data_IF_081632396312
#
_entry.id   IF_081632396312
#
_cell.length_a   1.000
_cell.length_b   1.000
_cell.length_c   1.000
_cell.angle_alpha   90.00
_cell.angle_beta   90.00
_cell.angle_gamma   90.00
#
_symmetry.space_group_name_H-M   'P 1'
#
loop_
_entity.id
_entity.type
_entity.pdbx_description
1 polymer ?
#
# COMPACT_ATOMS: atom_id res chain seq x y z
N UNK A 1 -43.04 5.85 -6.92
CA UNK A 1 -41.84 5.12 -6.98
C UNK A 1 -40.32 5.46 -7.53
N UNK A 2 -39.70 6.50 -7.37
CA UNK A 2 -38.89 7.04 -8.00
C UNK A 2 -37.41 6.61 -8.39
N UNK A 3 -37.31 6.06 -9.45
CA UNK A 3 -35.68 5.05 -9.81
C UNK A 3 -34.86 5.99 -9.59
N UNK A 4 -33.66 5.59 -8.02
CA UNK A 4 -33.03 6.55 -7.95
C UNK A 4 -31.73 6.39 -9.13
N UNK A 5 -31.38 7.69 -9.53
CA UNK A 5 -30.57 7.59 -10.61
C UNK A 5 -29.05 6.58 -10.36
N UNK A 6 -29.02 5.68 -11.48
CA UNK A 6 -28.55 4.80 -11.64
C UNK A 6 -26.73 5.65 -11.94
N UNK A 7 -26.16 5.65 -10.89
CA UNK A 7 -24.96 6.62 -11.27
C UNK A 7 -23.91 5.88 -11.88
N UNK A 8 -23.10 6.38 -13.04
CA UNK A 8 -22.17 5.77 -13.94
C UNK A 8 -21.42 4.49 -13.02
N UNK A 9 -21.25 3.10 -13.37
CA UNK A 9 -20.65 2.18 -13.04
C UNK A 9 -18.95 2.83 -12.81
N UNK A 10 -18.62 2.69 -11.50
CA UNK A 10 -17.18 2.81 -10.96
C UNK A 10 -16.52 1.45 -11.34
N UNK A 11 -15.48 1.07 -12.31
CA UNK A 11 -14.71 -0.05 -12.97
C UNK A 11 -13.48 0.07 -11.87
N UNK A 12 -12.97 -1.15 -11.88
CA UNK A 12 -11.26 -1.26 -11.60
C UNK A 12 -10.88 -1.66 -13.13
N UNK A 13 -9.80 -0.95 -13.50
CA UNK A 13 -8.94 -1.05 -14.77
C UNK A 13 -7.97 -1.48 -14.57
N UNK A 14 -6.93 -1.74 -13.72
CA UNK A 14 -5.81 -2.25 -13.00
C UNK A 14 -5.37 -3.36 -11.91
N UNK A 15 -4.72 -3.87 -11.83
CA UNK A 15 -4.72 -4.65 -10.11
C UNK A 15 -3.20 -4.91 -10.52
N UNK A 16 -2.42 -4.34 -9.35
CA UNK A 16 -1.49 -4.47 -8.90
C UNK A 16 -0.79 -5.69 -7.73
N UNK A 17 0.01 -6.54 -7.61
CA UNK A 17 -0.57 -7.88 -6.47
C UNK A 17 1.30 -7.83 -5.82
N UNK A 18 1.26 -7.38 -4.67
CA UNK A 18 2.47 -7.87 -3.75
C UNK A 18 2.21 -8.99 -2.85
N UNK A 19 2.69 -10.21 -2.99
CA UNK A 19 2.27 -11.25 -2.36
C UNK A 19 2.88 -12.15 -1.98
N UNK A 20 2.86 -13.09 -0.75
CA UNK A 20 3.78 -13.78 -0.58
C UNK A 20 3.80 -15.22 -1.47
N UNK A 21 2.51 -15.13 -2.50
CA UNK A 21 2.27 -16.20 -3.84
C UNK A 21 2.71 -15.72 -4.86
N UNK A 22 3.60 -14.52 -4.87
CA UNK A 22 4.05 -13.77 -5.90
C UNK A 22 3.62 -12.52 -6.16
N UNK A 23 4.56 -11.92 -7.36
CA UNK A 23 4.36 -10.61 -7.55
C UNK A 23 3.92 -10.58 -8.91
N UNK A 24 2.90 -9.16 -9.18
CA UNK A 24 2.03 -9.46 -9.94
C UNK A 24 1.21 -10.20 -9.92
N UNK A 25 -0.33 -9.53 -10.87
CA UNK A 25 -1.67 -10.58 -11.03
C UNK A 25 -1.63 -12.19 -11.78
N UNK A 26 -0.35 -12.18 -12.98
CA UNK A 26 0.14 -13.64 -13.15
C UNK A 26 0.73 -14.47 -12.28
N UNK A 27 1.32 -14.31 -11.82
CA UNK A 27 2.17 -15.32 -10.84
C UNK A 27 1.89 -15.57 -9.61
N UNK A 28 0.44 -14.10 -8.92
CA UNK A 28 -0.21 -14.72 -8.40
C UNK A 28 -1.20 -15.66 -8.44
N UNK A 29 -2.18 -15.51 -9.69
CA UNK A 29 -3.38 -16.19 -10.19
C UNK A 29 -2.57 -17.74 -10.42
N UNK A 30 -1.46 -17.87 -11.11
CA UNK A 30 -0.64 -19.41 -11.00
C UNK A 30 -1.00 -20.24 -9.77
N UNK A 31 -0.45 -19.13 -8.75
CA UNK A 31 0.45 -19.64 -7.80
C UNK A 31 -1.64 -19.86 -6.80
N UNK A 32 -2.20 -19.09 -6.84
CA UNK A 32 -3.84 -19.39 -6.16
C UNK A 32 -4.65 -20.61 -7.00
N UNK A 33 -4.15 -20.42 -8.76
CA UNK A 33 -4.76 -21.61 -9.01
C UNK A 33 -4.74 -23.00 -8.87
N UNK A 34 -3.39 -23.08 -8.88
CA UNK A 34 -2.49 -24.19 -8.40
C UNK A 34 -2.97 -24.81 -6.74
N UNK A 35 -3.32 -24.29 -5.73
CA UNK A 35 -3.44 -24.19 -4.73
C UNK A 35 -2.40 -24.11 -3.98
N UNK A 36 -1.33 -23.35 -4.58
CA UNK A 36 -0.15 -22.77 -3.57
C UNK A 36 -0.23 -22.08 -2.40
N UNK A 37 0.34 -22.36 -0.81
CA UNK A 37 0.47 -21.68 -0.03
C UNK A 37 1.53 -20.82 0.39
N UNK A 38 1.36 -19.34 0.57
CA UNK A 38 2.43 -18.77 0.78
C UNK A 38 2.50 -18.94 2.28
N UNK A 39 1.85 -19.22 3.40
CA UNK A 39 1.97 -19.65 4.73
C UNK A 39 2.95 -20.79 4.82
N UNK A 40 4.53 -19.93 5.50
CA UNK A 40 5.89 -20.66 5.60
C UNK A 40 5.81 -20.50 6.85
N UNK A 41 7.08 -20.86 7.96
CA UNK A 41 7.45 -20.78 9.03
C UNK A 41 8.32 -19.59 8.72
N UNK A 42 8.04 -18.69 9.94
CA UNK A 42 8.57 -17.20 9.60
C UNK A 42 9.84 -17.02 10.01
N UNK A 43 11.01 -16.58 9.08
CA UNK A 43 12.20 -16.15 8.95
C UNK A 43 12.68 -14.85 9.16
N UNK A 44 11.70 -13.87 8.86
CA UNK A 44 12.32 -12.34 9.23
C UNK A 44 12.35 -12.04 11.22
N UNK A 45 11.84 -12.89 11.74
CA UNK A 45 11.94 -12.70 13.47
C UNK A 45 12.09 -14.15 14.16
N UNK A 46 12.68 -14.06 15.72
CA UNK A 46 12.48 -15.27 16.30
C UNK A 46 10.95 -15.24 17.10
N UNK A 47 10.66 -16.45 16.82
CA UNK A 47 8.98 -16.83 17.32
C UNK A 47 8.91 -17.56 18.05
N UNK A 48 10.35 -18.19 19.04
CA UNK A 48 10.07 -18.94 19.80
C UNK A 48 9.25 -19.15 20.95
N UNK A 49 8.98 -17.59 21.31
CA UNK A 49 8.33 -17.00 22.88
C UNK A 49 6.53 -16.92 22.00
N UNK A 50 5.77 -17.03 20.70
CA UNK A 50 5.02 -17.01 20.07
C UNK A 50 3.99 -18.06 19.98
N UNK A 51 2.91 -17.78 20.07
CA UNK A 51 1.46 -19.12 19.94
C UNK A 51 1.53 -19.32 18.30
N UNK A 52 2.01 -18.70 17.45
CA UNK A 52 1.86 -18.93 16.13
C UNK A 52 3.80 -18.95 15.89
N UNK A 53 4.19 -19.84 14.52
CA UNK A 53 4.93 -19.53 13.64
C UNK A 53 5.23 -19.79 11.96
N UNK A 54 3.80 -19.53 12.30
CA UNK A 54 3.58 -19.41 10.88
C UNK A 54 3.37 -17.98 10.01
N UNK A 55 3.28 -17.78 8.89
CA UNK A 55 3.37 -16.33 8.66
C UNK A 55 3.40 -16.01 6.92
N UNK A 56 2.68 -15.22 6.28
CA UNK A 56 2.79 -15.16 4.77
C UNK A 56 4.01 -14.00 4.83
N UNK A 57 4.85 -14.04 4.43
CA UNK A 57 6.20 -13.32 4.51
C UNK A 57 6.73 -12.66 3.03
N UNK A 58 6.40 -11.48 2.47
CA UNK A 58 6.74 -11.67 1.36
C UNK A 58 8.45 -11.21 1.16
N UNK A 59 8.65 -12.47 0.30
CA UNK A 59 10.49 -12.15 -0.02
C UNK A 59 11.23 -10.71 -0.16
N UNK A 60 12.24 -10.42 -0.27
CA UNK A 60 13.05 -9.59 -0.85
C UNK A 60 12.96 -9.38 -2.54
N UNK A 61 12.67 -8.22 -2.87
CA UNK A 61 12.49 -8.14 -4.02
C UNK A 61 12.74 -6.74 -5.15
N UNK A 62 12.91 -6.57 -6.44
CA UNK A 62 14.21 -5.38 -7.07
C UNK A 62 13.04 -4.14 -6.89
N UNK A 63 12.93 -3.81 -5.53
CA UNK A 63 11.93 -1.98 -5.41
C UNK A 63 12.15 -1.32 -6.39
N UNK A 64 13.94 -0.88 -6.87
CA UNK A 64 14.35 -0.07 -7.99
C UNK A 64 13.71 -0.11 -9.00
N UNK A 65 12.61 -1.60 -9.73
CA UNK A 65 11.86 -1.85 -11.06
C UNK A 65 10.75 -0.97 -10.86
N UNK A 66 10.14 -0.71 -9.84
CA UNK A 66 8.85 0.42 -9.34
C UNK A 66 8.96 1.69 -8.70
N UNK A 67 10.03 1.68 -8.41
CA UNK A 67 10.09 3.12 -7.51
C UNK A 67 11.26 3.95 -7.86
N UNK A 68 11.11 5.04 -7.88
CA UNK A 68 12.81 6.12 -8.07
C UNK A 68 14.06 5.25 -7.27
N UNK A 69 14.45 5.75 -7.71
CA UNK A 69 16.18 5.72 -6.53
C UNK A 69 15.64 7.14 -5.72
N UNK A 70 15.59 8.05 -6.37
CA UNK A 70 15.04 9.26 -5.58
C UNK A 70 14.44 8.98 -3.78
N UNK A 71 12.77 8.21 -3.86
CA UNK A 71 12.44 8.12 -3.61
C UNK A 71 12.68 6.92 -2.60
N UNK A 72 12.80 5.91 -2.96
CA UNK A 72 13.38 4.58 -2.30
C UNK A 72 13.75 4.87 -0.75
N UNK A 73 14.86 5.57 -0.91
CA UNK A 73 15.82 6.33 0.42
C UNK A 73 14.86 6.93 1.57
N UNK A 74 13.63 6.92 1.37
CA UNK A 74 12.99 7.34 1.72
C UNK A 74 12.04 7.26 2.69
N UNK A 75 11.31 5.85 1.91
CA UNK A 75 10.52 5.11 2.10
C UNK A 75 10.75 3.81 2.69
N UNK A 76 9.97 3.56 4.12
CA UNK A 76 9.74 2.05 4.66
C UNK A 76 9.40 1.02 3.71
N UNK A 77 9.85 -0.31 4.53
CA UNK A 77 9.44 -1.41 3.82
C UNK A 77 7.61 -1.33 3.26
N UNK A 78 6.66 -0.95 3.91
CA UNK A 78 5.14 -1.04 3.72
C UNK A 78 5.50 -0.11 2.73
N UNK A 79 6.08 1.44 2.42
CA UNK A 79 5.88 2.37 1.71
C UNK A 79 6.27 1.57 0.06
N UNK A 80 7.20 0.79 0.37
CA UNK A 80 7.78 0.31 -0.75
C UNK A 80 7.08 -0.72 -1.18
N UNK A 81 6.63 -1.78 -0.33
CA UNK A 81 5.43 -2.62 -1.13
C UNK A 81 3.95 -2.03 -1.49
N UNK A 82 3.37 -1.07 -0.93
CA UNK A 82 2.51 -0.60 -1.86
C UNK A 82 2.49 0.26 -2.52
N UNK A 83 3.93 0.91 -2.99
CA UNK A 83 4.07 1.65 -4.01
C UNK A 83 4.35 1.12 -4.97
N UNK A 84 4.84 -0.43 -5.18
CA UNK A 84 5.09 -1.41 -6.50
C UNK A 84 3.95 -2.10 -6.61
N UNK A 85 2.98 -2.54 -6.00
CA UNK A 85 1.68 -2.06 -6.51
C UNK A 85 0.65 -1.53 -6.81
N UNK A 86 0.81 -0.48 -6.24
CA UNK A 86 0.25 0.99 -7.06
C UNK A 86 1.03 1.21 -8.57
N UNK A 87 2.32 0.39 -8.74
CA UNK A 87 2.78 0.57 -9.85
C UNK A 87 2.25 0.32 -11.10
N UNK A 88 2.04 -0.99 -10.41
CA UNK A 88 1.91 -2.78 -10.91
C UNK A 88 0.42 -2.36 -11.59
N UNK A 89 -0.50 -2.12 -11.01
CA UNK A 89 -1.91 -1.44 -11.33
C UNK A 89 -2.00 -0.69 -12.38
N UNK A 90 -0.82 0.62 -12.15
CA UNK A 90 -0.98 1.67 -13.18
C UNK A 90 -0.58 1.13 -14.35
N UNK A 91 0.54 0.13 -14.75
CA UNK A 91 0.99 -0.30 -15.54
C UNK A 91 -0.14 -1.54 -15.88
N UNK A 92 -0.65 -2.15 -15.76
CA UNK A 92 -1.70 -2.99 -15.98
C UNK A 92 -3.28 -2.47 -16.44
N UNK A 93 -3.22 -1.33 -15.72
CA UNK A 93 -4.53 -0.42 -16.03
C UNK A 93 -3.95 0.23 -17.85
N UNK A 94 -2.32 -0.08 -18.36
CA UNK A 94 -2.69 0.89 -19.61
C UNK A 94 -2.21 2.38 -19.20
N UNK A 95 -2.37 2.96 -18.21
CA UNK A 95 -2.88 4.43 -18.08
C UNK A 95 -0.87 5.06 -18.32
N UNK A 96 -1.13 5.86 -19.11
CA UNK A 96 -0.51 6.95 -18.89
C UNK A 96 -0.24 8.28 -17.69
N UNK A 97 -0.18 8.38 -16.75
CA UNK A 97 -0.43 9.54 -15.82
C UNK A 97 0.44 10.92 -16.12
N UNK A 98 1.22 10.73 -17.45
CA UNK A 98 1.49 12.41 -17.85
C UNK A 98 0.01 13.16 -18.65
N UNK A 99 -0.76 12.09 -19.18
CA UNK A 99 -1.54 12.64 -20.02
C UNK A 99 -3.35 13.00 -19.24
N UNK A 100 -3.23 12.88 -17.99
CA UNK A 100 -4.16 13.00 -16.91
C UNK A 100 -4.14 14.34 -15.91
N UNK A 101 -5.02 14.86 -15.47
CA UNK A 101 -4.52 15.85 -14.72
C UNK A 101 -4.82 15.59 -13.21
N UNK A 102 -3.39 15.29 -12.63
CA UNK A 102 -2.89 15.11 -11.51
C UNK A 102 -3.50 15.27 -10.29
N UNK A 103 -4.73 16.94 -10.35
CA UNK A 103 -5.07 17.05 -9.34
C UNK A 103 -6.61 15.99 -9.42
N UNK A 104 -6.91 15.61 -10.24
CA UNK A 104 -7.88 14.52 -10.48
C UNK A 104 -7.84 13.32 -10.31
N UNK A 105 -6.23 13.26 -9.55
CA UNK A 105 -5.85 11.38 -9.45
C UNK A 105 -5.90 11.29 -7.84
N UNK A 106 -6.32 10.19 -7.30
CA UNK A 106 -5.75 10.48 -5.68
C UNK A 106 -5.41 9.22 -5.71
N UNK A 107 -5.20 8.97 -4.36
CA UNK A 107 -5.13 7.61 -3.68
C UNK A 107 -5.81 7.49 -2.63
N UNK A 108 -6.20 6.12 -2.09
CA UNK A 108 -6.92 5.73 -0.77
C UNK A 108 -6.14 4.59 -0.23
N UNK A 109 -5.89 4.88 0.46
CA UNK A 109 -5.23 3.30 1.20
C UNK A 109 -6.15 2.92 2.73
N UNK A 110 -5.98 0.83 2.38
CA UNK A 110 -6.63 0.56 3.27
C UNK A 110 -5.23 0.00 3.83
N UNK A 111 -5.24 0.23 5.40
CA UNK A 111 -4.11 -0.66 6.55
C UNK A 111 -4.48 -1.03 7.67
N UNK A 112 -4.59 -2.14 8.47
CA UNK A 112 -4.40 -2.37 9.27
C UNK A 112 -3.54 -1.42 10.55
N UNK A 113 -2.47 -1.85 10.06
CA UNK A 113 -1.13 -1.64 11.30
C UNK A 113 -0.85 -0.34 10.50
N UNK A 114 -0.43 0.20 9.59
CA UNK A 114 0.57 1.06 8.97
C UNK A 114 1.94 0.49 9.42
N UNK A 115 2.57 1.51 9.30
CA UNK A 115 3.95 1.63 9.27
C UNK A 115 4.35 1.26 11.14
N UNK A 116 3.82 0.54 11.31
CA UNK A 116 3.95 0.27 13.42
C UNK A 116 5.34 -0.05 13.22
N UNK A 117 6.22 -0.99 12.79
CA UNK A 117 7.33 -1.43 12.97
C UNK A 117 8.01 -0.22 12.48
N UNK A 118 8.13 0.84 12.01
CA UNK A 118 9.24 2.44 12.32
C UNK A 118 8.59 3.21 13.41
N UNK A 119 7.52 2.85 13.67
CA UNK A 119 7.16 3.59 15.04
C UNK A 119 7.48 2.98 16.41
N UNK A 120 7.88 1.34 16.26
CA UNK A 120 7.89 0.76 17.57
C UNK A 120 9.61 1.19 17.71
N UNK A 121 10.11 0.84 16.58
CA UNK A 121 11.92 1.26 16.18
C UNK A 121 12.27 2.01 16.84
N UNK A 122 11.43 3.36 16.27
CA UNK A 122 11.44 4.78 16.94
C UNK A 122 11.51 4.74 18.16
N UNK A 123 10.42 4.69 18.46
CA UNK A 123 10.39 4.39 20.04
C UNK A 123 11.01 3.98 21.16
N UNK A 124 11.29 2.41 20.54
CA UNK A 124 12.60 2.12 21.41
C UNK A 124 13.85 2.81 21.50
N UNK A 125 14.15 3.32 20.48
CA UNK A 125 15.63 4.54 20.65
C UNK A 125 15.24 5.45 21.68
N UNK A 126 13.97 6.21 21.65
CA UNK A 126 13.53 7.01 22.40
C UNK A 126 13.36 6.70 24.05
N UNK A 127 13.15 5.51 24.52
CA UNK A 127 12.49 5.16 25.78
C UNK A 127 13.84 4.06 26.04
N UNK A 128 14.66 3.15 25.82
CA UNK A 128 15.82 2.46 25.74
C UNK A 128 17.05 3.00 25.86
N UNK A 129 16.91 3.99 24.99
CA UNK A 129 18.00 4.72 24.78
C UNK A 129 18.35 6.21 25.06
N UNK A 130 18.44 7.16 24.31
CA UNK A 130 18.09 8.59 24.62
C UNK A 130 17.28 9.16 23.21
N UNK A 131 16.51 10.40 23.86
CA UNK A 131 15.43 10.46 22.23
C UNK A 131 16.61 11.51 21.80
N UNK A 132 17.92 12.14 22.33
CA UNK A 132 18.74 12.64 21.12
C UNK A 132 19.49 11.16 20.22
N UNK A 133 19.07 10.67 20.11
CA UNK A 133 19.82 9.74 19.39
C UNK A 133 18.66 9.06 18.61
N UNK A 134 17.43 9.19 18.66
CA UNK A 134 16.72 9.35 17.53
C UNK A 134 16.57 10.11 16.22
N UNK A 135 16.55 9.35 15.45
CA UNK A 135 16.62 9.78 13.81
C UNK A 135 15.38 10.39 13.53
N UNK A 136 15.64 11.79 13.40
CA UNK A 136 14.74 12.72 13.12
C UNK A 136 13.93 11.93 11.68
N UNK A 137 14.28 11.90 10.77
CA UNK A 137 14.29 11.31 9.40
C UNK A 137 13.35 10.10 9.44
N UNK A 138 13.01 9.38 10.74
CA UNK A 138 12.47 8.25 10.53
C UNK A 138 10.98 8.82 10.90
N UNK A 139 10.57 10.04 11.04
CA UNK A 139 9.61 10.35 11.44
C UNK A 139 8.19 10.93 10.64
N UNK A 140 8.70 10.73 9.41
CA UNK A 140 7.25 11.08 8.52
C UNK A 140 7.38 9.59 8.48
N UNK A 141 7.54 8.90 8.10
CA UNK A 141 7.10 7.48 7.94
C UNK A 141 6.82 6.47 9.69
N UNK A 142 6.47 7.13 10.48
CA UNK A 142 5.88 6.68 11.70
C UNK A 142 4.28 6.54 11.59
N UNK A 143 4.19 7.21 10.57
CA UNK A 143 2.20 7.49 11.02
C UNK A 143 1.35 6.71 10.21
N UNK A 144 0.59 5.99 10.03
CA UNK A 144 -0.42 5.43 8.97
C UNK A 144 -0.81 5.66 7.86
N UNK A 145 -0.41 7.08 7.50
CA UNK A 145 -0.96 7.65 6.04
C UNK A 145 0.65 7.83 5.52
N UNK A 146 1.76 7.42 5.85
CA UNK A 146 3.16 7.86 5.25
C UNK A 146 3.44 6.97 3.56
N UNK A 147 2.86 5.64 3.86
CA UNK A 147 2.89 5.14 2.67
C UNK A 147 1.71 5.43 1.74
N UNK A 148 0.75 6.32 1.63
CA UNK A 148 -0.26 6.82 0.76
C UNK A 148 0.37 8.15 0.70
N UNK A 149 1.29 9.01 1.12
CA UNK A 149 1.54 10.00 0.94
C UNK A 149 3.12 9.31 -0.29
N UNK A 150 4.06 8.93 -0.01
CA UNK A 150 5.00 8.30 -0.63
C UNK A 150 4.28 7.98 -2.27
N UNK A 151 3.48 7.14 -2.19
CA UNK A 151 2.63 6.96 -3.18
C UNK A 151 2.43 7.77 -4.56
N UNK A 152 1.81 8.84 -3.57
CA UNK A 152 1.23 10.51 -4.19
C UNK A 152 2.46 11.43 -4.73
N UNK A 153 3.44 11.07 -4.03
CA UNK A 153 4.63 11.63 -4.26
C UNK A 153 5.33 10.77 -5.57
N UNK A 154 5.60 9.71 -5.80
CA UNK A 154 6.03 8.85 -6.53
C UNK A 154 5.62 8.61 -8.17
N UNK A 155 3.87 8.62 -8.30
CA UNK A 155 2.98 9.00 -9.16
C UNK A 155 2.56 10.19 -9.76
N UNK A 156 2.55 11.09 -9.13
CA UNK A 156 2.04 12.54 -9.20
C UNK A 156 0.61 12.80 -9.08
N UNK A 157 0.00 12.06 -7.50
CA UNK A 157 -1.21 12.06 -7.22
C UNK A 157 -1.83 13.48 -6.66
N UNK A 158 -2.02 14.19 -7.38
CA UNK A 158 -2.34 15.30 -6.03
C UNK A 158 -3.59 15.82 -5.76
N UNK A 159 -4.89 14.52 -6.48
CA UNK A 159 -6.09 14.75 -5.67
C UNK A 159 -6.47 14.55 -4.50
N UNK A 160 -7.38 13.76 -3.76
CA UNK A 160 -7.40 12.99 -2.54
C UNK A 160 -6.60 11.96 -2.05
N UNK A 161 -6.37 12.25 -1.46
CA UNK A 161 -4.86 11.33 -0.35
C UNK A 161 -5.85 11.42 1.24
N UNK A 162 -6.23 9.48 1.36
CA UNK A 162 -7.36 9.51 2.17
C UNK A 162 -5.98 8.11 2.40
N UNK A 163 -6.20 7.57 3.89
CA UNK A 163 -5.69 6.71 4.66
C UNK A 163 -6.70 6.13 5.63
N UNK A 164 -7.28 5.05 5.59
CA UNK A 164 -8.81 4.37 6.29
C UNK A 164 -8.28 3.04 7.35
N UNK A 165 -8.48 3.02 8.16
CA UNK A 165 -8.25 1.83 9.21
C UNK A 165 -9.30 1.46 9.84
N UNK A 166 -10.31 0.32 8.87
CA UNK A 166 -11.21 -0.82 9.68
C UNK A 166 -10.54 -1.92 9.94
N UNK A 167 -9.53 -2.12 10.21
CA UNK A 167 -8.76 -3.53 11.02
C UNK A 167 -8.68 -4.00 9.57
N UNK A 168 -9.40 -5.53 9.49
CA UNK A 168 -9.62 -6.79 8.57
C UNK A 168 -10.02 -6.12 6.62
N UNK A 169 -11.33 -5.35 7.39
CA UNK A 169 -12.21 -4.63 6.29
C UNK A 169 -11.70 -3.52 5.67
N UNK A 170 -9.83 -2.94 5.81
CA UNK A 170 -9.82 -1.80 5.56
C UNK A 170 -9.33 -1.35 4.14
N UNK A 171 -9.11 -2.63 3.83
CA UNK A 171 -9.58 -2.54 1.84
C UNK A 171 -10.36 -2.23 1.04
N UNK A 172 -11.41 -2.88 1.72
CA UNK A 172 -12.97 -2.69 1.03
C UNK A 172 -13.46 -1.42 1.20
N UNK A 173 -13.16 -0.79 2.39
CA UNK A 173 -13.45 0.51 3.01
C UNK A 173 -13.11 1.49 2.37
N UNK A 174 -11.49 1.12 2.04
CA UNK A 174 -10.89 2.44 0.66
C UNK A 174 -11.20 2.38 -0.70
N UNK A 175 -11.70 0.77 -0.97
CA UNK A 175 -12.24 0.73 -2.63
C UNK A 175 -13.38 1.52 -2.25
N UNK A 176 -14.61 1.12 -1.69
CA UNK A 176 -15.73 2.29 -1.17
C UNK A 176 -15.98 3.33 -0.92
N UNK A 177 -14.83 4.02 -0.50
CA UNK A 177 -14.67 5.59 0.11
C UNK A 177 -13.87 6.01 -1.88
N UNK A 178 -12.92 5.66 -2.60
CA UNK A 178 -12.27 5.64 -3.33
C UNK A 178 -13.37 5.49 -4.53
N UNK A 179 -14.51 4.91 -4.84
CA UNK A 179 -15.69 4.57 -5.80
C UNK A 179 -16.61 5.60 -5.40
N UNK A 180 -16.98 6.14 -4.22
CA UNK A 180 -17.45 7.29 -3.87
C UNK A 180 -16.98 8.93 -4.00
N UNK A 181 -15.51 8.74 -4.05
CA UNK A 181 -15.29 10.11 -4.69
C UNK A 181 -15.23 10.59 -6.21
N UNK A 182 -15.31 8.85 -6.70
CA UNK A 182 -15.35 9.37 -8.60
C UNK A 182 -16.71 9.97 -8.30
N UNK A 183 -17.72 8.84 -8.11
CA UNK A 183 -19.24 9.32 -8.56
C UNK A 183 -19.49 10.43 -8.14
N UNK A 184 -18.78 11.50 -6.52
CA UNK A 184 -18.80 12.59 -6.76
C UNK A 184 -18.52 13.68 -7.56
N UNK A 185 -17.15 13.19 -8.61
CA UNK A 185 -17.27 14.02 -9.62
C UNK A 185 -15.45 14.87 -8.65
N UNK A 186 -15.11 14.39 -7.93
CA UNK A 186 -14.19 14.64 -7.25
C UNK A 186 -12.36 13.82 -7.87
N UNK A 187 -12.60 13.15 -8.32
CA UNK A 187 -11.51 12.48 -8.74
C UNK A 187 -11.86 11.51 -10.29
N UNK A 188 -10.93 11.04 -10.81
CA UNK A 188 -10.97 10.75 -12.58
C UNK A 188 -10.79 9.33 -12.16
N UNK A 189 -9.20 8.88 -11.29
CA UNK A 189 -8.51 7.76 -10.62
C UNK A 189 -8.10 8.24 -9.52
#
# INVERSE_FOLDING_TARGET
MGRWPVADPVVITGVGVVTPLGLGKTAFGEALFSGRSGIAPIAGFDTAALGSHLGGEIPEFAVKEYVSLKNIRRMDRLSKLAAAAARMAVDDAGLDLQKSDGNRRGIVMGTSFGATDVAVRFANVIFAESPRLANPRLVPNTVMNAPAGHIAIELDLRGINATVNHREASAETAIAYAAAQIQAGKADL
#
